data_IF_504211452205
#
_entry.id   IF_504211452205
#
_cell.length_a   1.000
_cell.length_b   1.000
_cell.length_c   1.000
_cell.angle_alpha   90.00
_cell.angle_beta   90.00
_cell.angle_gamma   90.00
#
_symmetry.space_group_name_H-M   'P 1'
#
loop_
_entity.id
_entity.type
_entity.pdbx_description
1 polymer ?
#
# COMPACT_ATOMS: atom_id res chain seq x y z
N UNK A 1 -2.88 -0.05 10.48
CA UNK A 1 -2.92 -1.40 9.88
C UNK A 1 -3.68 -1.60 8.67
N UNK A 2 -3.39 -2.31 7.40
CA UNK A 2 -3.87 -1.73 6.22
C UNK A 2 -5.24 -2.47 6.42
N UNK A 3 -6.14 -1.93 5.88
CA UNK A 3 -7.56 -2.34 5.26
C UNK A 3 -8.05 -2.40 4.31
N UNK A 4 -9.00 -3.32 3.70
CA UNK A 4 -10.01 -3.06 2.38
C UNK A 4 -11.34 -3.23 3.27
N UNK A 5 -11.79 -2.06 2.52
CA UNK A 5 -13.33 -1.96 2.70
C UNK A 5 -14.41 -2.57 2.40
N UNK A 6 -15.43 -2.53 2.76
CA UNK A 6 -16.51 -3.20 1.34
C UNK A 6 -17.04 -1.91 0.64
N UNK A 7 -16.17 -1.70 0.19
CA UNK A 7 -16.46 -0.51 -0.82
C UNK A 7 -14.86 -1.03 -1.89
N UNK A 8 -14.08 -1.68 -1.56
CA UNK A 8 -13.12 -2.19 -2.29
C UNK A 8 -12.04 -0.73 -1.80
N UNK A 9 -12.30 0.04 -1.04
CA UNK A 9 -11.13 1.28 -0.56
C UNK A 9 -9.88 0.23 -0.02
N UNK A 10 -8.43 0.45 -0.12
CA UNK A 10 -7.65 -0.04 0.46
C UNK A 10 -6.78 1.16 1.50
N UNK A 11 -7.10 1.02 2.54
CA UNK A 11 -6.53 2.04 3.43
C UNK A 11 -5.29 1.68 3.89
N UNK A 12 -4.58 2.63 4.29
CA UNK A 12 -3.17 2.84 3.93
C UNK A 12 -2.26 3.34 5.45
N UNK A 13 -2.20 3.35 6.83
CA UNK A 13 -2.12 4.50 7.71
C UNK A 13 -0.77 4.41 7.75
N UNK A 14 -0.10 5.28 9.10
CA UNK A 14 1.01 5.96 8.76
C UNK A 14 1.82 4.75 9.31
N UNK A 15 1.50 3.50 10.52
CA UNK A 15 2.66 2.62 10.71
C UNK A 15 2.56 1.51 9.96
N UNK A 16 1.85 1.66 8.64
CA UNK A 16 2.04 0.76 7.76
C UNK A 16 3.05 1.14 6.70
N UNK A 17 3.44 2.55 6.17
CA UNK A 17 4.61 3.29 5.83
C UNK A 17 5.38 3.26 6.09
N UNK A 18 5.62 2.97 7.78
CA UNK A 18 6.74 3.42 8.99
C UNK A 18 6.89 1.88 8.27
N UNK A 19 6.47 0.69 8.50
CA UNK A 19 6.87 -0.72 8.36
C UNK A 19 7.84 -0.66 7.37
N UNK A 20 7.29 0.20 5.75
CA UNK A 20 7.80 -0.08 4.75
C UNK A 20 9.24 0.35 4.93
N UNK A 21 9.54 1.63 5.43
CA UNK A 21 11.02 2.16 5.92
C UNK A 21 11.91 1.09 6.61
N UNK A 22 11.29 1.15 7.57
CA UNK A 22 11.99 -0.19 8.59
C UNK A 22 12.25 -1.51 7.84
N UNK A 23 11.61 -2.11 7.01
CA UNK A 23 12.32 -2.96 5.65
C UNK A 23 13.44 -2.55 4.81
N UNK A 24 13.19 -1.54 4.00
CA UNK A 24 13.46 -0.87 3.64
C UNK A 24 15.19 -0.21 4.32
N UNK A 25 15.40 0.25 4.91
CA UNK A 25 16.52 0.59 6.11
C UNK A 25 17.47 -0.37 6.73
N UNK A 26 16.48 -2.00 7.07
CA UNK A 26 16.90 -2.31 7.96
C UNK A 26 17.42 -3.34 6.69
N UNK A 27 16.74 -3.98 5.68
CA UNK A 27 16.53 -5.38 4.60
C UNK A 27 17.63 -5.02 3.34
N UNK A 28 16.80 -3.89 3.50
CA UNK A 28 17.40 -3.30 1.88
C UNK A 28 16.11 -3.71 1.27
N UNK A 29 15.14 -3.72 1.31
CA UNK A 29 14.28 -4.41 0.35
C UNK A 29 13.39 -3.24 -0.06
N UNK A 30 12.83 -3.28 -1.41
CA UNK A 30 12.10 -2.48 -2.03
C UNK A 30 10.49 -1.97 -1.75
N UNK A 31 10.22 -0.90 -1.53
CA UNK A 31 9.02 -0.70 -0.92
C UNK A 31 7.62 -1.28 -1.43
N UNK A 32 8.11 -1.98 -2.78
CA UNK A 32 6.75 -2.61 -3.50
C UNK A 32 6.93 -3.82 -2.81
N UNK A 33 8.02 -4.61 -2.90
CA UNK A 33 8.31 -5.70 -1.80
C UNK A 33 8.02 -5.89 -0.80
N UNK A 34 8.29 -5.05 0.16
CA UNK A 34 7.90 -4.32 1.02
C UNK A 34 6.20 -4.42 1.87
N UNK A 35 5.91 -3.97 0.42
CA UNK A 35 4.34 -3.74 0.72
C UNK A 35 3.64 -5.31 0.69
N UNK A 36 3.88 -5.93 -0.64
CA UNK A 36 3.20 -6.95 -1.09
C UNK A 36 3.54 -8.16 0.16
N UNK A 37 5.07 -8.10 1.04
CA UNK A 37 5.20 -8.71 2.17
C UNK A 37 3.75 -8.36 3.51
N UNK A 38 3.75 -6.74 3.36
CA UNK A 38 2.86 -6.53 4.52
C UNK A 38 1.55 -7.02 4.21
N UNK A 39 1.02 -6.75 3.41
CA UNK A 39 -0.06 -7.38 2.38
C UNK A 39 -0.23 -9.01 3.18
N UNK A 40 0.92 -9.74 3.20
CA UNK A 40 0.47 -11.25 3.42
C UNK A 40 0.93 -11.30 4.62
N UNK A 41 1.47 -10.55 5.36
CA UNK A 41 1.84 -10.52 6.66
C UNK A 41 0.27 -10.22 7.55
N UNK A 42 -0.07 -9.26 7.22
CA UNK A 42 -1.73 -9.06 8.16
C UNK A 42 -3.20 -9.42 7.40
N UNK A 43 -2.61 -10.87 6.37
CA UNK A 43 -3.79 -11.61 5.85
C UNK A 43 -4.88 -10.25 5.08
N UNK A 44 -3.87 -9.60 4.36
CA UNK A 44 -5.32 -8.71 3.64
C UNK A 44 -5.09 -9.22 2.34
N UNK A 45 -6.63 -9.99 1.87
CA UNK A 45 -6.92 -10.95 0.84
C UNK A 45 -6.62 -9.71 -0.01
N UNK A 46 -5.95 -9.54 -1.44
CA UNK A 46 -5.97 -9.11 -2.57
C UNK A 46 -6.40 -9.34 -3.72
N UNK A 47 -7.36 -9.60 -4.41
CA UNK A 47 -8.07 -10.39 -5.51
C UNK A 47 -8.30 -9.78 -6.76
N UNK A 48 -7.98 -10.11 -8.03
CA UNK A 48 -8.45 -9.07 -9.30
C UNK A 48 -10.23 -8.73 -8.61
N UNK A 49 -9.80 -7.18 -8.95
CA UNK A 49 -11.23 -6.35 -8.51
C UNK A 49 -11.49 -5.73 -7.55
N UNK A 50 -10.39 -6.83 -6.41
CA UNK A 50 -11.04 -5.83 -5.37
C UNK A 50 -10.75 -4.78 -4.71
N UNK A 51 -9.74 -4.11 -5.44
CA UNK A 51 -9.55 -2.71 -4.96
C UNK A 51 -9.65 -1.89 -5.71
N UNK A 52 -10.60 -1.02 -5.66
CA UNK A 52 -11.30 -0.07 -6.59
C UNK A 52 -10.40 1.69 -6.30
N UNK A 53 -9.64 1.85 -4.99
CA UNK A 53 -9.16 2.75 -4.85
C UNK A 53 -8.47 3.01 -3.60
N UNK A 54 -7.03 3.37 -3.70
CA UNK A 54 -6.24 3.77 -2.49
C UNK A 54 -6.54 4.94 -1.24
N UNK A 55 -6.32 4.75 -0.08
CA UNK A 55 -6.53 6.10 0.60
C UNK A 55 -5.36 5.93 1.69
N UNK A 56 -4.64 7.07 1.65
CA UNK A 56 -3.31 6.60 2.47
C UNK A 56 -4.05 7.73 3.91
N UNK A 57 -4.29 7.67 4.77
CA UNK A 57 -4.99 7.93 5.99
C UNK A 57 -3.45 8.39 7.18
N UNK A 58 -3.27 9.55 6.71
CA UNK A 58 -1.84 10.17 7.43
C UNK A 58 -1.95 11.15 8.16
N UNK A 59 -0.83 11.03 9.11
CA UNK A 59 -0.46 12.40 9.99
C UNK A 59 -0.17 13.47 9.35
N UNK A 60 0.70 13.28 8.97
CA UNK A 60 1.68 14.35 8.19
C UNK A 60 1.92 13.97 6.51
N UNK A 61 1.44 15.22 5.35
CA UNK A 61 1.56 15.11 4.05
C UNK A 61 3.46 15.90 4.11
N UNK A 62 4.27 14.40 4.18
CA UNK A 62 5.57 14.84 4.08
C UNK A 62 5.96 14.42 2.30
N UNK A 63 6.60 15.34 1.73
CA UNK A 63 6.96 15.12 0.21
C UNK A 63 7.56 13.85 0.20
N UNK A 64 8.51 13.10 0.86
CA UNK A 64 8.90 11.71 1.03
C UNK A 64 8.53 10.65 0.59
N UNK A 65 6.81 10.79 0.50
CA UNK A 65 5.88 10.31 0.09
C UNK A 65 5.69 9.58 -1.47
N UNK A 66 6.24 10.68 -2.22
CA UNK A 66 5.55 10.17 -3.49
C UNK A 66 6.28 8.86 -3.86
N UNK A 67 7.58 8.53 -3.87
CA UNK A 67 8.12 7.48 -4.10
C UNK A 67 7.30 6.33 -3.83
N UNK A 68 6.84 6.18 -2.66
CA UNK A 68 6.19 4.62 -1.89
C UNK A 68 4.74 5.20 -2.56
N UNK A 69 4.01 5.83 -2.92
CA UNK A 69 2.62 6.13 -3.84
C UNK A 69 3.02 5.40 -5.37
N UNK A 70 3.99 5.50 -5.43
CA UNK A 70 4.23 4.58 -6.98
C UNK A 70 4.54 3.28 -6.60
N UNK A 71 5.59 2.94 -5.66
CA UNK A 71 5.64 1.61 -5.71
C UNK A 71 4.37 0.38 -4.78
N UNK A 72 3.52 1.41 -3.80
CA UNK A 72 2.68 1.40 -3.59
C UNK A 72 1.48 0.65 -4.42
N UNK A 73 1.53 1.27 -5.62
CA UNK A 73 0.34 1.22 -6.92
C UNK A 73 1.05 0.29 -7.67
N UNK A 74 2.00 -0.03 -7.78
CA UNK A 74 2.95 -0.63 -8.44
C UNK A 74 3.00 -2.13 -7.69
N UNK A 75 2.84 -2.52 -6.92
CA UNK A 75 2.25 -3.55 -5.89
C UNK A 75 1.24 -4.01 -6.32
N UNK A 76 -0.09 -3.06 -5.93
CA UNK A 76 -0.99 -3.47 -5.86
C UNK A 76 -1.88 -3.58 -7.87
N UNK A 77 -1.04 -3.05 -8.37
CA UNK A 77 -1.10 -3.45 -10.06
C UNK A 77 -0.21 -4.55 -10.33
N UNK A 78 0.45 -5.60 -9.34
CA UNK A 78 1.17 -7.01 -9.29
C UNK A 78 0.17 -7.72 -8.94
N UNK A 79 -1.20 -7.52 -8.19
CA UNK A 79 -1.79 -8.86 -7.65
C UNK A 79 -3.17 -8.30 -7.65
N UNK A 80 -3.79 -6.80 -8.24
CA UNK A 80 -4.91 -6.78 -8.67
C UNK A 80 -4.63 -5.84 -10.31
N UNK A 81 -4.52 -7.17 -11.50
CA UNK A 81 -4.10 -6.30 -12.65
C UNK A 81 -5.97 -5.30 -12.92
N UNK A 82 -6.96 -5.23 -12.05
CA UNK A 82 -8.23 -4.09 -12.43
C UNK A 82 -7.96 -2.89 -11.45
N UNK A 83 -6.97 -2.50 -11.09
CA UNK A 83 -6.48 -1.32 -9.68
C UNK A 83 -6.17 -0.29 -11.18
N UNK A 84 -6.84 0.28 -10.96
CA UNK A 84 -6.51 1.96 -11.85
C UNK A 84 -5.62 2.54 -11.66
N UNK A 85 -4.91 2.82 -10.54
CA UNK A 85 -4.05 3.76 -10.03
C UNK A 85 -5.04 4.62 -9.15
N UNK A 86 -6.39 4.88 -9.12
CA UNK A 86 -7.35 5.31 -8.07
C UNK A 86 -7.20 5.50 -6.89
N UNK A 87 -6.52 6.74 -6.48
CA UNK A 87 -6.37 7.30 -4.96
C UNK A 87 -7.43 8.67 -4.52
N UNK A 88 -7.78 8.12 -3.41
CA UNK A 88 -8.80 8.85 -2.52
C UNK A 88 -8.23 9.60 -1.60
N UNK A 89 -8.75 10.93 -1.65
CA UNK A 89 -8.31 11.75 -0.29
C UNK A 89 -9.24 11.75 0.72
#
# INVERSE_FOLDING_TARGET
MMQLTEHGVLQIVDEDISSLYCYYDRDGMGYDDSFLFELQLQNVPLTPGSVSAIQFVLEDESPLREGIIEDVQTAIRSVDTQYDGSIVK
#
